data_IF_605088076322
#
_entry.id   IF_605088076322
#
_cell.length_a   1.000
_cell.length_b   1.000
_cell.length_c   1.000
_cell.angle_alpha   90.00
_cell.angle_beta   90.00
_cell.angle_gamma   90.00
#
_symmetry.space_group_name_H-M   'P 1'
#
loop_
_entity.id
_entity.type
_entity.pdbx_description
1 polymer ?
#
# COMPACT_ATOMS: atom_id res chain seq x y z
N UNK A 1 28.17 10.34 20.31
CA UNK A 1 26.36 9.88 19.29
C UNK A 1 25.52 10.52 18.60
N UNK A 2 24.95 10.36 17.74
CA UNK A 2 24.04 11.35 16.66
C UNK A 2 22.51 10.93 18.24
N UNK A 3 21.95 11.82 17.78
CA UNK A 3 20.55 11.61 18.83
C UNK A 3 19.31 11.45 17.52
N UNK A 4 18.77 10.30 17.26
CA UNK A 4 18.08 10.27 16.20
C UNK A 4 16.92 9.44 16.78
N UNK A 5 16.19 9.66 16.38
CA UNK A 5 14.17 8.86 16.56
C UNK A 5 13.36 8.51 15.20
N UNK A 6 12.68 7.63 15.18
CA UNK A 6 11.75 7.54 13.80
C UNK A 6 10.94 8.87 13.72
N UNK A 7 10.00 9.45 14.81
CA UNK A 7 9.76 10.76 14.87
C UNK A 7 10.37 11.58 14.36
N UNK A 8 11.45 11.82 15.09
CA UNK A 8 12.91 12.68 14.42
C UNK A 8 12.79 12.70 13.35
N UNK A 9 13.11 11.90 12.62
CA UNK A 9 13.58 11.84 10.71
C UNK A 9 11.97 11.92 10.06
N UNK A 10 10.87 11.82 10.47
CA UNK A 10 9.33 11.85 10.11
C UNK A 10 9.47 13.28 10.07
N UNK A 11 9.31 14.52 11.47
CA UNK A 11 9.40 15.99 11.37
C UNK A 11 10.63 16.32 10.76
N UNK A 12 11.93 15.84 9.93
CA UNK A 12 12.84 16.29 9.22
C UNK A 12 12.42 16.33 7.70
N UNK A 13 11.62 15.09 7.31
CA UNK A 13 11.04 14.80 5.87
C UNK A 13 10.65 16.51 5.47
N UNK A 14 11.11 16.57 4.28
CA UNK A 14 10.37 17.99 3.83
C UNK A 14 8.71 17.62 4.01
N UNK A 15 7.92 16.29 3.64
CA UNK A 15 6.60 15.73 3.46
C UNK A 15 6.60 14.77 4.05
N UNK A 16 5.10 14.69 4.52
CA UNK A 16 4.74 13.13 4.92
C UNK A 16 5.20 12.06 3.37
N UNK A 17 4.86 12.65 2.47
CA UNK A 17 5.09 11.09 1.04
C UNK A 17 6.41 11.00 1.30
N UNK A 18 7.32 12.06 1.01
CA UNK A 18 8.90 12.10 1.40
C UNK A 18 9.60 10.96 2.14
N UNK A 19 8.95 11.22 4.13
CA UNK A 19 8.76 9.98 4.47
C UNK A 19 8.96 8.96 4.22
N UNK A 20 7.73 8.70 3.69
CA UNK A 20 6.97 7.52 3.54
C UNK A 20 7.54 6.75 2.36
N UNK A 21 8.23 7.09 1.13
CA UNK A 21 8.82 6.98 0.38
C UNK A 21 10.75 6.55 0.85
N UNK A 22 11.27 7.67 1.57
CA UNK A 22 12.59 7.15 1.97
C UNK A 22 12.48 6.09 2.91
N UNK A 23 11.51 5.90 3.81
CA UNK A 23 11.62 4.64 4.58
C UNK A 23 11.10 3.78 3.67
N UNK A 24 10.81 3.37 2.44
CA UNK A 24 10.42 2.64 1.49
C UNK A 24 11.65 2.44 1.03
N UNK A 25 12.68 3.04 0.56
CA UNK A 25 13.65 3.10 0.11
C UNK A 25 14.97 2.36 0.73
N UNK A 26 14.92 2.53 2.11
CA UNK A 26 15.63 2.07 3.19
C UNK A 26 15.33 0.61 3.42
N UNK A 27 13.91 0.13 3.14
CA UNK A 27 13.32 -1.11 3.43
C UNK A 27 14.05 -2.07 2.20
N UNK A 28 13.84 -1.37 0.98
CA UNK A 28 13.98 -2.41 -0.49
C UNK A 28 15.64 -2.22 0.06
N UNK A 29 16.50 -2.23 0.97
CA UNK A 29 18.62 -2.03 0.23
C UNK A 29 18.89 -0.83 -0.47
N UNK A 30 17.99 -0.11 -1.06
CA UNK A 30 18.74 1.10 -1.99
C UNK A 30 20.00 1.36 -1.10
N UNK A 31 20.42 1.62 0.08
CA UNK A 31 22.13 1.80 1.01
C UNK A 31 22.90 0.80 0.60
N UNK A 32 23.66 1.17 -0.75
CA UNK A 32 25.05 0.69 -1.70
C UNK A 32 26.04 0.46 -0.42
N UNK A 33 26.41 1.56 0.02
CA UNK A 33 27.37 1.71 0.87
C UNK A 33 27.04 2.45 1.93
N UNK A 34 28.10 2.72 3.22
CA UNK A 34 27.79 3.53 3.92
C UNK A 34 28.93 3.38 4.82
N UNK A 35 29.45 4.23 5.05
CA UNK A 35 31.28 4.65 6.51
C UNK A 35 31.30 5.90 6.96
N UNK A 36 31.63 5.66 8.33
CA UNK A 36 31.89 6.35 9.25
C UNK A 36 33.03 7.02 9.06
N UNK A 37 33.42 8.31 9.53
CA UNK A 37 34.75 8.78 9.39
C UNK A 37 35.13 9.67 10.79
N UNK A 38 35.93 8.97 11.91
CA UNK A 38 36.24 9.40 12.83
C UNK A 38 37.08 10.52 12.58
N UNK A 39 37.69 10.90 12.14
CA UNK A 39 38.48 12.40 11.72
C UNK A 39 37.59 13.36 11.65
N UNK A 40 36.56 13.12 10.50
CA UNK A 40 35.56 14.58 10.45
C UNK A 40 34.35 14.14 10.96
N UNK A 41 33.91 13.42 11.82
CA UNK A 41 32.78 13.00 12.92
C UNK A 41 31.17 13.13 11.64
N UNK A 42 31.57 12.14 10.49
CA UNK A 42 30.57 12.14 9.54
C UNK A 42 30.16 10.88 9.02
N UNK A 43 29.33 10.84 8.74
CA UNK A 43 28.83 9.05 7.99
C UNK A 43 28.53 9.84 6.31
N UNK A 44 29.45 9.06 5.49
CA UNK A 44 28.89 9.17 4.20
C UNK A 44 28.09 7.82 3.31
N UNK A 45 26.99 8.29 2.63
CA UNK A 45 26.15 7.11 2.52
C UNK A 45 25.77 7.23 1.37
N UNK A 46 26.33 6.06 -0.09
CA UNK A 46 25.55 6.05 -0.65
C UNK A 46 24.11 5.04 -1.43
N UNK A 47 22.74 5.77 -1.82
CA UNK A 47 21.78 5.94 -1.80
C UNK A 47 21.83 5.61 -3.38
N UNK A 48 21.42 4.27 -4.13
CA UNK A 48 21.40 3.86 -5.19
C UNK A 48 19.84 3.21 -5.56
N UNK A 49 19.25 4.76 -6.25
CA UNK A 49 18.02 4.13 -7.14
C UNK A 49 17.86 4.00 -8.45
N UNK A 50 17.66 5.28 -9.31
CA UNK A 50 18.36 5.03 -10.62
C UNK A 50 19.09 5.25 -11.33
N UNK A 51 19.84 6.82 -10.14
CA UNK A 51 21.32 6.67 -10.23
C UNK A 51 21.91 7.14 -8.56
N UNK A 52 22.99 7.36 -8.34
CA UNK A 52 23.96 7.03 -6.81
C UNK A 52 23.76 8.30 -6.43
N UNK A 53 23.03 8.60 -5.14
CA UNK A 53 23.01 9.86 -5.08
C UNK A 53 24.01 9.43 -3.22
N UNK A 54 25.36 10.61 -3.53
CA UNK A 54 25.67 11.23 -2.10
C UNK A 54 24.90 11.49 -0.69
N UNK A 55 25.02 11.21 0.13
CA UNK A 55 24.07 12.07 1.11
C UNK A 55 25.35 12.00 2.41
N UNK A 56 26.02 12.99 2.89
CA UNK A 56 26.79 13.30 4.19
C UNK A 56 25.72 13.57 4.88
N UNK A 57 25.90 12.80 6.42
CA UNK A 57 25.58 13.79 8.19
C UNK A 57 26.35 14.06 8.73
N UNK A 58 26.93 14.77 9.16
CA UNK A 58 28.06 15.84 10.01
C UNK A 58 27.59 15.49 11.33
N UNK A 59 27.75 15.00 12.23
CA UNK A 59 27.45 14.89 13.50
C UNK A 59 28.54 15.44 14.52
N UNK A 60 27.45 17.03 15.43
CA UNK A 60 28.09 17.41 16.52
C UNK A 60 28.47 16.78 17.76
N UNK A 61 29.19 17.46 18.36
CA UNK A 61 29.83 16.73 19.70
C UNK A 61 27.94 16.51 20.65
N UNK A 62 27.45 17.63 20.47
CA UNK A 62 26.10 17.35 21.51
C UNK A 62 25.18 16.68 20.78
N UNK A 63 25.60 16.01 19.85
CA UNK A 63 24.74 14.57 19.25
C UNK A 63 23.44 15.40 18.68
N UNK A 64 23.42 16.25 17.97
CA UNK A 64 23.01 16.98 16.69
C UNK A 64 23.88 16.63 15.37
N UNK A 65 22.93 17.06 14.64
CA UNK A 65 23.92 16.78 13.12
C UNK A 65 23.09 18.03 11.90
N UNK A 66 23.56 17.92 11.48
CA UNK A 66 23.38 18.94 9.76
C UNK A 66 23.75 16.95 8.50
N UNK A 67 22.94 17.69 7.21
CA UNK A 67 22.81 16.69 6.09
C UNK A 67 22.77 16.89 5.25
N UNK A 68 23.17 17.04 4.19
CA UNK A 68 23.64 17.32 2.62
C UNK A 68 23.51 16.16 1.56
N UNK A 69 22.77 16.48 0.57
CA UNK A 69 22.31 15.48 -0.24
C UNK A 69 23.05 15.99 -1.85
N UNK A 70 23.28 15.68 -2.65
CA UNK A 70 23.75 15.90 -3.93
C UNK A 70 22.30 16.02 -4.49
N UNK A 71 21.32 15.07 -4.38
CA UNK A 71 19.94 15.25 -5.54
C UNK A 71 19.48 16.77 -5.39
N UNK A 72 18.78 16.55 -6.96
CA UNK A 72 18.05 17.68 -7.25
C UNK A 72 17.20 18.66 -6.36
N UNK A 73 16.25 17.71 -5.40
CA UNK A 73 15.33 17.82 -5.07
C UNK A 73 15.71 18.50 -2.80
N UNK A 74 16.95 18.51 -2.65
CA UNK A 74 17.30 18.33 -1.82
C UNK A 74 17.54 20.61 -1.57
N UNK A 75 16.72 20.98 -3.04
CA UNK A 75 17.48 22.19 -3.52
C UNK A 75 16.12 23.22 -3.63
N UNK A 76 15.37 22.48 -3.62
CA UNK A 76 13.58 22.82 -3.96
C UNK A 76 12.63 22.54 -2.87
N UNK A 77 13.33 21.70 -1.82
CA UNK A 77 12.00 21.77 -0.37
C UNK A 77 12.89 22.07 0.87
N UNK A 78 12.11 22.97 1.43
CA UNK A 78 12.36 22.94 2.76
C UNK A 78 12.51 21.93 3.28
N UNK A 79 13.60 20.63 3.64
CA UNK A 79 13.34 19.71 4.52
C UNK A 79 14.37 19.12 3.95
N UNK A 80 14.73 17.37 4.87
CA UNK A 80 14.98 16.44 4.03
C UNK A 80 14.61 15.68 3.37
N UNK A 81 15.15 15.80 1.64
CA UNK A 81 14.91 15.10 1.17
C UNK A 81 14.61 13.38 1.30
N UNK A 82 14.39 12.63 0.42
CA UNK A 82 13.98 10.70 0.11
C UNK A 82 15.25 10.16 0.46
N UNK A 83 16.48 10.76 0.01
CA UNK A 83 17.35 10.03 -0.03
C UNK A 83 17.90 10.39 2.08
N UNK A 84 18.07 11.33 1.82
CA UNK A 84 18.61 11.84 3.53
C UNK A 84 17.60 10.93 4.23
N UNK A 85 16.34 10.97 4.16
CA UNK A 85 15.50 10.12 5.22
C UNK A 85 15.82 8.71 5.12
N UNK A 86 16.35 7.98 3.95
CA UNK A 86 16.80 6.83 3.84
C UNK A 86 18.19 6.76 4.72
N UNK A 87 19.36 7.39 4.12
CA UNK A 87 20.52 7.59 4.94
C UNK A 87 20.44 7.64 6.42
N UNK A 88 19.38 8.59 6.92
CA UNK A 88 19.34 8.51 8.31
C UNK A 88 18.48 7.10 8.99
N UNK A 89 17.81 6.84 8.49
CA UNK A 89 16.92 4.81 9.04
C UNK A 89 18.12 4.10 8.91
N UNK A 90 19.25 4.32 8.15
CA UNK A 90 20.19 3.33 7.92
C UNK A 90 20.85 3.31 9.47
N UNK A 91 21.15 5.45 9.16
CA UNK A 91 21.77 5.35 10.74
C UNK A 91 21.60 4.54 12.06
N UNK A 92 20.32 5.35 12.13
CA UNK A 92 19.24 5.00 13.23
C UNK A 92 19.63 3.35 13.70
N UNK A 93 18.83 2.57 12.83
CA UNK A 93 19.21 0.88 12.47
C UNK A 93 20.36 0.36 13.02
N UNK A 94 21.83 1.06 12.68
CA UNK A 94 23.03 0.96 13.39
C UNK A 94 23.36 1.32 14.24
N UNK A 95 22.67 2.34 14.71
CA UNK A 95 23.12 2.86 16.49
C UNK A 95 22.43 1.91 17.33
N UNK A 96 21.05 1.32 16.73
CA UNK A 96 20.13 0.53 17.60
C UNK A 96 20.86 -0.94 17.70
N UNK A 97 21.42 -1.35 16.35
CA UNK A 97 22.35 -2.31 16.55
C UNK A 97 23.75 -2.72 17.27
N UNK A 98 24.20 -1.63 17.41
CA UNK A 98 25.39 -1.21 18.39
C UNK A 98 25.33 -1.32 19.42
N UNK A 99 24.27 -0.81 19.74
CA UNK A 99 23.56 -0.51 21.19
C UNK A 99 23.48 -2.04 21.90
N UNK A 100 22.43 -3.00 21.75
CA UNK A 100 22.33 -4.27 21.56
C UNK A 100 24.05 -4.76 21.98
N UNK A 101 24.38 -5.15 22.89
CA UNK A 101 25.56 -6.15 23.39
C UNK A 101 25.26 -7.32 22.99
N UNK A 102 25.98 -8.08 22.03
CA UNK A 102 25.86 -9.54 22.28
C UNK A 102 25.91 -10.40 22.96
N UNK A 103 25.04 -11.19 23.68
CA UNK A 103 25.28 -12.13 24.77
C UNK A 103 26.31 -12.53 24.53
N UNK A 104 27.12 -12.52 25.98
CA UNK A 104 28.78 -13.76 25.67
C UNK A 104 28.10 -15.01 25.87
N UNK A 105 27.19 -14.86 26.17
CA UNK A 105 26.34 -16.45 26.49
C UNK A 105 25.89 -17.14 25.31
N UNK A 106 26.40 -18.85 24.86
CA UNK A 106 26.09 -19.14 23.58
C UNK A 106 24.53 -19.47 23.39
N UNK A 107 23.63 -19.88 24.62
CA UNK A 107 22.21 -19.86 24.28
C UNK A 107 21.78 -18.72 24.28
N UNK A 108 21.88 -17.91 24.85
CA UNK A 108 21.53 -16.38 24.61
C UNK A 108 21.29 -15.73 23.43
N UNK A 109 22.65 -15.94 22.63
CA UNK A 109 23.62 -15.53 21.08
C UNK A 109 22.50 -16.32 19.99
N UNK A 110 22.11 -17.72 20.71
CA UNK A 110 21.21 -17.79 19.67
C UNK A 110 19.56 -17.75 19.77
N UNK A 111 18.93 -16.82 21.19
CA UNK A 111 17.84 -16.40 21.02
C UNK A 111 18.10 -15.19 20.53
N UNK A 112 18.99 -14.15 20.60
CA UNK A 112 19.50 -13.06 19.97
C UNK A 112 19.07 -12.77 18.34
N UNK A 113 19.91 -14.17 17.66
CA UNK A 113 19.98 -14.46 16.44
C UNK A 113 18.44 -14.71 15.83
N UNK A 114 17.74 -15.39 16.84
CA UNK A 114 16.42 -15.69 16.38
C UNK A 114 15.56 -14.46 16.38
N UNK A 115 15.51 -13.67 17.50
CA UNK A 115 15.15 -12.12 17.80
C UNK A 115 15.01 -11.56 16.83
N UNK A 116 16.77 -11.35 16.84
CA UNK A 116 17.34 -10.36 15.27
C UNK A 116 16.55 -10.66 13.90
N UNK A 117 16.26 -11.89 13.98
CA UNK A 117 15.57 -12.53 12.37
C UNK A 117 14.33 -12.27 12.63
N UNK A 118 13.71 -12.42 13.84
CA UNK A 118 11.86 -11.81 13.52
C UNK A 118 11.92 -10.36 13.95
N UNK A 119 12.83 -9.73 14.34
CA UNK A 119 13.17 -8.08 14.39
C UNK A 119 12.85 -7.22 13.14
N UNK A 120 13.55 -8.36 12.18
CA UNK A 120 14.19 -7.85 10.72
C UNK A 120 12.82 -8.30 10.00
N UNK A 121 12.21 -9.28 10.36
CA UNK A 121 10.70 -9.76 9.66
C UNK A 121 9.89 -8.81 10.26
N UNK A 122 9.37 -8.07 11.18
CA UNK A 122 8.27 -7.71 11.42
C UNK A 122 8.50 -5.78 10.63
N UNK A 123 9.64 -5.32 10.12
CA UNK A 123 9.47 -4.29 9.55
C UNK A 123 10.19 -4.81 7.94
N UNK A 124 9.94 -6.12 7.29
CA UNK A 124 10.34 -6.77 5.88
C UNK A 124 8.50 -6.34 5.26
N UNK A 125 8.16 -5.63 4.41
CA UNK A 125 7.16 -5.50 3.72
C UNK A 125 7.83 -6.03 2.30
N UNK A 126 7.79 -7.46 2.51
CA UNK A 126 8.24 -8.71 1.39
C UNK A 126 7.52 -7.90 -0.08
N UNK A 127 7.95 -6.79 -0.62
CA UNK A 127 7.05 -6.87 -1.72
C UNK A 127 6.92 -7.67 -2.80
N UNK A 128 6.10 -8.16 -2.69
CA UNK A 128 5.19 -9.24 -3.21
C UNK A 128 4.65 -8.53 -4.75
N UNK A 129 5.03 -9.11 -5.78
CA UNK A 129 4.48 -8.69 -6.65
C UNK A 129 3.68 -7.96 -7.32
N UNK A 130 4.07 -7.01 -8.28
CA UNK A 130 2.73 -5.73 -8.49
C UNK A 130 1.89 -6.51 -9.56
N UNK A 131 0.76 -7.01 -9.70
CA UNK A 131 -0.16 -7.81 -10.28
C UNK A 131 -0.98 -6.56 -11.46
N UNK A 132 -1.46 -6.79 -12.64
CA UNK A 132 -2.31 -5.94 -13.13
C UNK A 132 -3.88 -7.55 -13.63
N UNK A 133 -4.93 -6.60 -13.65
CA UNK A 133 -6.04 -6.94 -14.35
C UNK A 133 -6.67 -6.36 -15.67
N UNK A 134 -6.43 -7.58 -16.64
CA UNK A 134 -7.17 -7.35 -18.20
C UNK A 134 -8.63 -7.30 -17.91
N UNK A 135 -9.40 -6.82 -18.37
CA UNK A 135 -11.11 -7.06 -18.61
C UNK A 135 -11.16 -7.09 -19.87
N UNK A 136 -11.66 -7.93 -20.62
CA UNK A 136 -12.61 -8.00 -21.10
C UNK A 136 -13.81 -8.23 -21.66
N UNK A 137 -14.74 -7.13 -22.25
CA UNK A 137 -15.78 -7.10 -22.45
C UNK A 137 -16.25 -7.44 -23.84
N UNK A 138 -17.16 -8.42 -23.86
CA UNK A 138 -17.96 -9.25 -25.15
C UNK A 138 -19.69 -8.28 -25.21
N UNK A 139 -19.61 -7.74 -26.01
CA UNK A 139 -21.23 -7.78 -26.50
C UNK A 139 -21.65 -8.41 -27.59
N UNK A 140 -22.29 -9.97 -27.61
CA UNK A 140 -22.72 -10.42 -28.51
C UNK A 140 -23.63 -9.77 -30.00
N UNK A 141 -23.27 -9.71 -30.75
CA UNK A 141 -24.16 -9.29 -32.46
C UNK A 141 -25.49 -9.28 -31.95
N UNK A 142 -26.15 -10.33 -31.48
CA UNK A 142 -27.61 -10.27 -31.41
C UNK A 142 -28.30 -9.55 -30.54
N UNK A 143 -27.85 -8.42 -30.36
CA UNK A 143 -28.40 -7.70 -29.27
C UNK A 143 -28.53 -6.09 -29.30
N UNK A 144 -29.03 -6.05 -30.92
CA UNK A 144 -30.05 -5.37 -30.79
C UNK A 144 -31.50 -4.94 -30.85
N UNK A 145 -31.18 -6.26 -29.89
CA UNK A 145 -33.60 -6.25 -28.68
C UNK A 145 -32.90 -5.61 -27.70
N UNK A 146 -33.97 -5.02 -26.96
CA UNK A 146 -34.67 -4.72 -25.62
C UNK A 146 -33.75 -5.43 -24.29
N UNK A 147 -32.96 -6.64 -24.27
CA UNK A 147 -33.05 -7.69 -23.27
C UNK A 147 -31.30 -8.00 -23.02
N UNK A 148 -30.61 -7.08 -24.06
CA UNK A 148 -28.95 -7.57 -23.88
C UNK A 148 -28.17 -7.75 -22.96
N UNK A 149 -27.18 -8.28 -22.82
CA UNK A 149 -26.30 -8.89 -21.94
C UNK A 149 -25.20 -8.56 -22.04
N UNK A 150 -24.11 -7.94 -21.89
CA UNK A 150 -23.10 -7.69 -21.57
C UNK A 150 -22.30 -8.71 -20.70
N UNK A 151 -21.31 -9.33 -21.60
CA UNK A 151 -20.29 -10.03 -20.97
C UNK A 151 -18.81 -9.90 -20.53
N UNK A 152 -18.40 -9.88 -19.10
CA UNK A 152 -17.51 -9.54 -18.60
C UNK A 152 -16.75 -10.76 -18.40
N UNK A 153 -15.16 -10.95 -18.96
CA UNK A 153 -14.31 -11.77 -18.11
C UNK A 153 -12.81 -10.83 -17.83
N UNK A 154 -12.10 -11.72 -17.04
CA UNK A 154 -11.27 -11.14 -16.20
C UNK A 154 -9.81 -11.91 -16.28
N UNK A 155 -8.70 -11.35 -16.42
CA UNK A 155 -7.44 -12.08 -16.60
C UNK A 155 -6.37 -11.12 -16.21
N UNK A 156 -5.50 -11.55 -15.05
CA UNK A 156 -4.60 -11.15 -13.87
C UNK A 156 -3.31 -11.87 -14.20
N UNK A 157 -2.51 -11.42 -13.92
CA UNK A 157 -0.78 -11.67 -14.08
C UNK A 157 -0.17 -10.20 -13.89
N UNK A 158 1.33 -10.44 -13.62
CA UNK A 158 2.12 -8.96 -14.09
C UNK A 158 2.43 -9.50 -15.40
N UNK A 159 3.79 -10.21 -16.01
CA UNK A 159 4.50 -10.70 -16.90
C UNK A 159 3.45 -11.70 -18.05
N UNK A 160 2.70 -12.79 -17.17
CA UNK A 160 1.65 -13.92 -18.02
C UNK A 160 0.39 -13.78 -17.34
N UNK A 161 -0.67 -13.24 -18.04
CA UNK A 161 -1.81 -13.10 -17.91
C UNK A 161 -2.55 -14.83 -17.80
N UNK A 162 -3.21 -15.07 -16.76
CA UNK A 162 -3.87 -16.03 -16.34
C UNK A 162 -5.86 -15.58 -16.19
N UNK A 163 -6.33 -16.29 -16.93
CA UNK A 163 -8.20 -16.24 -17.14
C UNK A 163 -8.24 -16.94 -15.96
N UNK A 164 -9.18 -15.96 -14.87
CA UNK A 164 -9.85 -16.41 -14.23
C UNK A 164 -10.90 -17.30 -14.29
N UNK A 165 -11.05 -18.20 -13.78
CA UNK A 165 -12.06 -19.70 -14.40
C UNK A 165 -13.09 -19.23 -13.31
N UNK A 166 -12.78 -18.75 -12.21
CA UNK A 166 -14.37 -18.57 -11.39
C UNK A 166 -14.21 -17.29 -10.52
N UNK A 167 -15.08 -16.42 -11.15
CA UNK A 167 -14.70 -14.99 -10.61
C UNK A 167 -15.45 -14.89 -9.46
N UNK A 168 -16.62 -15.55 -8.90
CA UNK A 168 -17.31 -15.40 -7.83
C UNK A 168 -15.66 -16.03 -6.63
N UNK A 169 -15.04 -17.00 -6.96
CA UNK A 169 -14.34 -17.88 -6.06
C UNK A 169 -13.17 -16.61 -5.94
N UNK A 170 -12.92 -15.91 -6.66
CA UNK A 170 -11.79 -15.14 -6.78
C UNK A 170 -11.98 -13.77 -5.76
N UNK A 171 -13.17 -13.16 -6.00
CA UNK A 171 -13.99 -12.18 -5.20
C UNK A 171 -13.52 -12.70 -3.72
N UNK A 172 -14.26 -13.60 -3.59
CA UNK A 172 -14.30 -14.30 -1.96
C UNK A 172 -13.41 -14.52 -1.51
N UNK A 173 -11.99 -15.32 -2.08
CA UNK A 173 -10.91 -15.10 -1.62
C UNK A 173 -9.45 -14.04 -1.28
N UNK A 174 -10.32 -13.02 -2.69
CA UNK A 174 -9.61 -11.99 -2.32
C UNK A 174 -10.45 -10.75 -1.41
N UNK A 175 -11.44 -10.94 -0.56
CA UNK A 175 -12.12 -10.63 0.64
C UNK A 175 -12.33 -10.85 1.69
N UNK A 176 -11.78 -12.54 1.63
CA UNK A 176 -11.15 -13.49 3.03
C UNK A 176 -10.04 -13.64 3.02
N UNK A 177 -9.30 -12.66 2.86
CA UNK A 177 -7.93 -12.35 2.73
C UNK A 177 -7.05 -13.65 2.74
N UNK A 178 -7.77 -14.77 2.07
CA UNK A 178 -6.60 -16.06 1.38
C UNK A 178 -5.54 -15.62 0.43
N UNK A 179 -4.87 -16.91 -0.01
CA UNK A 179 -4.07 -17.02 -0.97
C UNK A 179 -4.82 -17.18 -2.78
N UNK A 180 -3.96 -16.31 -3.32
CA UNK A 180 -5.20 -16.95 -5.04
C UNK A 180 -4.12 -17.48 -5.30
N UNK A 181 -3.97 -18.70 -5.73
CA UNK A 181 -3.67 -19.52 -6.81
C UNK A 181 -3.92 -20.17 -8.17
N UNK A 182 -3.83 -19.12 -9.43
CA UNK A 182 -4.36 -19.64 -11.04
C UNK A 182 -3.09 -19.94 -11.63
N UNK A 183 -3.31 -20.77 -12.40
CA UNK A 183 -2.36 -21.92 -13.49
C UNK A 183 -1.24 -22.06 -12.55
N UNK A 184 -0.11 -21.91 -13.35
CA UNK A 184 0.93 -22.79 -12.75
C UNK A 184 1.93 -22.03 -12.03
N UNK A 185 2.20 -20.27 -12.44
CA UNK A 185 2.92 -19.62 -12.02
C UNK A 185 2.13 -18.46 -11.12
N UNK A 186 0.89 -17.51 -10.92
CA UNK A 186 -0.32 -16.85 -10.49
C UNK A 186 0.31 -17.06 -8.97
N UNK A 187 0.64 -16.55 -8.28
CA UNK A 187 0.57 -16.49 -7.05
C UNK A 187 0.33 -15.68 -5.77
N UNK A 188 -0.99 -14.73 -5.61
CA UNK A 188 -1.40 -13.51 -5.34
C UNK A 188 -1.36 -14.38 -3.68
N UNK A 189 -0.57 -13.72 -2.56
CA UNK A 189 -0.42 -13.79 -1.48
C UNK A 189 -0.98 -12.28 -0.55
N UNK A 190 -1.84 -12.64 0.09
CA UNK A 190 -2.77 -11.50 0.46
C UNK A 190 -1.74 -11.09 1.60
N UNK A 191 -1.72 -9.60 1.70
CA UNK A 191 -0.24 -8.69 2.69
C UNK A 191 0.93 -8.41 1.95
N UNK A 192 1.51 -9.45 0.77
CA UNK A 192 2.73 -9.62 0.54
C UNK A 192 1.92 -8.72 -0.89
N UNK A 193 1.62 -9.55 -2.22
CA UNK A 193 1.23 -9.17 -3.13
C UNK A 193 0.21 -7.86 -3.17
N UNK A 194 0.88 -7.07 -4.32
CA UNK A 194 -0.36 -5.78 -4.72
C UNK A 194 -0.98 -5.93 -6.05
N UNK A 195 -2.37 -5.23 -6.71
CA UNK A 195 -2.46 -4.62 -7.74
C UNK A 195 -2.22 -3.14 -8.22
N UNK A 196 -1.89 -2.94 -9.15
CA UNK A 196 -1.70 -1.80 -9.49
C UNK A 196 -2.91 -0.70 -9.34
N UNK A 197 -2.24 0.53 -8.82
CA UNK A 197 -3.22 1.29 -8.70
C UNK A 197 -4.84 1.56 -9.95
N UNK A 198 -4.76 0.97 -11.13
CA UNK A 198 -5.58 0.87 -11.74
C UNK A 198 -6.82 -0.07 -12.03
N UNK A 199 -5.51 -1.38 -11.59
CA UNK A 199 -6.29 -2.78 -11.01
C UNK A 199 -7.12 -2.87 -10.06
N UNK A 200 -6.63 -1.89 -9.19
CA UNK A 200 -7.18 -2.08 -7.80
C UNK A 200 -8.59 -1.16 -7.76
N UNK A 201 -8.78 0.04 -8.97
CA UNK A 201 -9.99 1.05 -9.40
C UNK A 201 -11.19 -0.31 -9.66
N UNK A 202 -10.42 -0.90 -10.41
CA UNK A 202 -11.78 -2.40 -11.21
C UNK A 202 -11.91 -2.89 -10.06
N UNK A 203 -10.94 -3.60 -9.73
CA UNK A 203 -11.59 -4.81 -8.13
C UNK A 203 -12.50 -3.95 -7.65
N UNK A 204 -12.14 -3.01 -6.62
CA UNK A 204 -12.96 -2.48 -6.07
C UNK A 204 -14.49 -2.68 -6.26
N UNK A 205 -14.71 -2.24 -7.94
CA UNK A 205 -15.69 -1.62 -8.40
C UNK A 205 -16.68 -3.04 -8.70
N UNK A 206 -15.71 -4.13 -9.04
CA UNK A 206 -16.46 -5.62 -8.76
C UNK A 206 -16.71 -6.43 -7.53
N UNK A 207 -15.64 -6.09 -6.86
CA UNK A 207 -16.35 -6.09 -5.14
C UNK A 207 -17.66 -5.64 -4.65
N UNK A 208 -17.59 -4.51 -4.84
CA UNK A 208 -18.79 -3.46 -4.95
C UNK A 208 -20.10 -4.29 -5.51
N UNK A 209 -20.11 -4.67 -6.71
CA UNK A 209 -20.77 -5.45 -7.27
C UNK A 209 -21.35 -6.56 -7.01
N UNK A 210 -20.01 -7.74 -6.19
CA UNK A 210 -20.30 -8.79 -5.28
C UNK A 210 -21.11 -8.43 -4.06
N UNK A 211 -20.92 -7.33 -3.47
CA UNK A 211 -21.08 -7.31 -2.22
C UNK A 211 -23.26 -6.59 -2.25
N UNK A 212 -23.32 -5.94 -3.05
CA UNK A 212 -24.51 -5.33 -3.46
C UNK A 212 -25.25 -7.21 -3.72
N UNK A 213 -24.68 -7.93 -4.91
CA UNK A 213 -25.34 -9.17 -5.31
C UNK A 213 -25.42 -10.08 -4.26
N UNK A 214 -24.58 -10.36 -3.39
CA UNK A 214 -24.15 -10.96 -1.84
C UNK A 214 -25.75 -10.83 -0.73
N UNK A 215 -25.78 -9.39 -0.99
CA UNK A 215 -27.05 -8.54 -0.28
C UNK A 215 -28.46 -8.65 -0.93
N UNK A 216 -28.36 -8.78 -2.15
CA UNK A 216 -29.73 -9.43 -2.97
C UNK A 216 -29.89 -10.66 -3.09
N UNK A 217 -28.86 -11.35 -3.03
CA UNK A 217 -28.68 -13.21 -3.39
C UNK A 217 -29.98 -13.74 -2.44
N UNK A 218 -29.93 -13.08 -0.65
CA UNK A 218 -30.97 -13.57 0.01
C UNK A 218 -32.87 -13.45 -0.46
N UNK A 219 -32.73 -12.84 -1.85
CA UNK A 219 -34.07 -12.53 -2.23
C UNK A 219 -34.87 -12.81 -3.95
N UNK A 220 -33.12 -12.72 -4.68
CA UNK A 220 -33.99 -13.11 -5.81
C UNK A 220 -32.29 -13.74 -6.30
N UNK A 221 -32.66 -14.77 -6.85
CA UNK A 221 -31.95 -15.87 -7.86
C UNK A 221 -31.20 -15.43 -9.41
N UNK A 222 -30.10 -14.09 -9.22
CA UNK A 222 -29.76 -13.67 -10.33
C UNK A 222 -28.24 -14.59 -10.64
N UNK A 223 -28.40 -14.94 -11.63
CA UNK A 223 -27.05 -15.73 -11.84
C UNK A 223 -26.24 -14.55 -12.87
N UNK A 224 -26.23 -13.51 -11.70
CA UNK A 224 -24.96 -12.65 -12.20
C UNK A 224 -23.12 -12.93 -12.60
N UNK A 225 -23.05 -13.48 -11.97
CA UNK A 225 -21.63 -14.39 -11.51
C UNK A 225 -21.64 -15.90 -12.38
N UNK A 226 -21.16 -15.85 -13.42
CA UNK A 226 -21.33 -17.71 -14.33
C UNK A 226 -19.94 -17.96 -14.59
N UNK A 227 -19.44 -18.73 -13.45
CA UNK A 227 -17.93 -19.09 -13.74
C UNK A 227 -16.72 -18.31 -13.85
N UNK A 228 -16.51 -18.18 -15.04
CA UNK A 228 -15.66 -17.66 -15.77
C UNK A 228 -16.03 -15.60 -16.22
N UNK A 229 -17.27 -15.62 -15.91
CA UNK A 229 -17.79 -14.53 -16.21
C UNK A 229 -19.12 -13.21 -15.85
N UNK A 230 -18.98 -12.50 -15.90
CA UNK A 230 -20.13 -11.79 -15.00
C UNK A 230 -20.94 -11.07 -16.38
N UNK A 231 -22.24 -11.07 -15.98
CA UNK A 231 -23.31 -11.49 -16.69
C UNK A 231 -23.88 -9.67 -16.80
N UNK A 232 -23.88 -8.72 -17.21
CA UNK A 232 -24.31 -7.61 -16.90
C UNK A 232 -25.72 -7.15 -17.43
N UNK A 233 -26.85 -7.02 -17.33
CA UNK A 233 -28.14 -7.02 -17.74
C UNK A 233 -28.41 -5.46 -17.97
N UNK A 234 -29.25 -5.38 -18.87
CA UNK A 234 -30.15 -3.99 -18.37
C UNK A 234 -30.28 -3.31 -17.26
N UNK A 235 -31.08 -4.73 -16.61
CA UNK A 235 -31.68 -4.04 -15.14
C UNK A 235 -30.44 -3.88 -14.05
N UNK A 236 -29.43 -4.54 -14.31
CA UNK A 236 -28.16 -4.35 -13.39
C UNK A 236 -27.66 -3.11 -13.13
N UNK A 237 -27.48 -2.73 -14.68
CA UNK A 237 -27.35 -0.89 -14.95
C UNK A 237 -28.44 -0.18 -14.34
N UNK A 238 -29.69 -0.27 -14.22
CA UNK A 238 -30.87 0.12 -13.68
C UNK A 238 -31.07 0.12 -12.21
N UNK A 239 -30.79 -1.04 -11.28
CA UNK A 239 -30.60 -1.52 -10.42
C UNK A 239 -29.06 -0.68 -9.58
N UNK A 240 -27.83 -0.90 -10.49
CA UNK A 240 -27.04 0.46 -10.08
C UNK A 240 -27.49 1.58 -10.30
N UNK A 241 -27.98 2.30 -11.08
CA UNK A 241 -28.45 3.90 -10.87
C UNK A 241 -29.20 4.17 -9.66
N UNK A 242 -30.51 3.31 -8.91
CA UNK A 242 -30.93 3.24 -8.05
C UNK A 242 -30.10 3.16 -6.84
N UNK A 243 -29.20 2.02 -6.43
CA UNK A 243 -28.69 1.87 -5.52
C UNK A 243 -27.52 3.04 -4.96
N UNK A 244 -27.37 3.66 -6.02
CA UNK A 244 -26.15 5.11 -6.59
C UNK A 244 -27.30 6.07 -6.20
N UNK A 245 -28.41 6.23 -6.37
CA UNK A 245 -28.86 7.64 -6.01
C UNK A 245 -29.87 7.35 -4.42
N UNK A 246 -29.64 6.19 -3.78
CA UNK A 246 -30.31 6.17 -2.35
C UNK A 246 -28.98 5.77 -1.64
N UNK A 247 -27.87 5.33 -2.09
CA UNK A 247 -26.76 6.18 -1.54
C UNK A 247 -26.40 7.69 -0.99
N UNK A 248 -26.49 8.06 -2.18
CA UNK A 248 -26.61 9.76 -2.36
C UNK A 248 -27.65 10.32 -1.68
N UNK A 249 -28.84 10.04 -1.43
CA UNK A 249 -30.08 10.16 -0.58
C UNK A 249 -29.59 9.95 0.74
N UNK A 250 -29.14 8.61 1.04
CA UNK A 250 -28.41 8.44 2.35
C UNK A 250 -27.41 9.66 3.28
N UNK A 251 -26.43 9.78 2.02
CA UNK A 251 -25.09 10.47 2.50
C UNK A 251 -25.68 12.39 2.24
N UNK A 252 -26.89 12.44 1.77
CA UNK A 252 -27.23 13.87 1.99
C UNK A 252 -28.20 13.64 3.03
N UNK A 253 -28.63 12.56 3.57
CA UNK A 253 -29.42 13.13 4.92
C UNK A 253 -28.54 12.98 6.11
N UNK A 254 -27.71 12.32 5.93
CA UNK A 254 -26.68 11.98 7.01
C UNK A 254 -25.67 13.58 7.43
N UNK A 255 -25.26 14.14 5.80
CA UNK A 255 -25.00 15.82 5.88
C UNK A 255 -25.90 16.63 6.56
N UNK A 256 -27.35 16.38 6.27
CA UNK A 256 -28.16 17.30 7.02
C UNK A 256 -28.76 17.47 8.37
N UNK A 257 -28.59 16.39 9.05
CA UNK A 257 -28.79 16.03 9.69
C UNK A 257 -27.83 16.14 11.22
N UNK A 258 -26.22 16.45 10.70
CA UNK A 258 -25.68 16.83 11.48
C UNK A 258 -25.68 18.63 11.46
N UNK A 259 -26.09 18.94 10.63
CA UNK A 259 -26.21 20.86 10.88
C UNK A 259 -27.03 21.31 12.11
N UNK A 260 -27.69 20.33 12.71
CA UNK A 260 -28.59 20.82 13.92
C UNK A 260 -28.15 19.97 15.33
N UNK A 261 -27.93 20.41 15.94
CA UNK A 261 -27.46 19.97 16.97
C UNK A 261 -26.22 20.84 17.76
N UNK A 262 -26.81 22.70 17.61
CA UNK A 262 -25.70 23.36 18.04
C UNK A 262 -26.28 24.64 18.41
N UNK A 263 -27.66 24.66 19.23
CA UNK A 263 -28.47 25.98 19.13
C UNK A 263 -28.26 26.36 20.89
N UNK A 264 -27.78 27.12 20.89
CA UNK A 264 -27.37 27.70 22.58
C UNK A 264 -28.35 27.75 23.34
N UNK A 265 -28.77 27.09 24.66
CA UNK A 265 -29.49 27.35 25.82
C UNK A 265 -28.99 29.06 26.31
N UNK A 266 -30.07 29.79 26.24
CA UNK A 266 -29.81 31.32 27.15
C UNK A 266 -29.74 31.24 28.21
N UNK A 267 -28.39 31.33 29.00
CA UNK A 267 -28.42 31.72 30.73
C UNK A 267 -29.38 32.42 30.59
N UNK A 268 -30.52 33.22 31.38
CA UNK A 268 -30.97 34.17 31.87
C UNK A 268 -31.21 34.10 33.18
N UNK A 269 -30.50 34.88 34.23
CA UNK A 269 -31.13 35.79 35.55
C UNK A 269 -30.85 35.01 36.55
#
# INVERSE_FOLDING_TARGET
>A
MIRLSRMGIRNLAASETVYARGLQDYKQNHVVNATWSNSKQQYRITVRENFEYLVTIHVSPDGSFEHKCNCSEHLKEEGACRHVVTALFFVLNYVERSLMEEPDNPAEKTVYQILGYFSNQEDSVMQGETYHIKVSLSIPNILRSETGSAILSLRVGNHHYYKVQSIKKFLTDFYNKENIMLGKEFKFIHGESKFDKQSKKVLDYILQIYEIQEAIDKLFYSKLFAKSNIILTKICCFAFWISWRIVLLIWNYTERNMKMSYIRLPIRR
#
